data_IF_243724275412
#
_entry.id   IF_243724275412
#
_cell.length_a   1.000
_cell.length_b   1.000
_cell.length_c   1.000
_cell.angle_alpha   90.00
_cell.angle_beta   90.00
_cell.angle_gamma   90.00
#
_symmetry.space_group_name_H-M   'P 1'
#
loop_
_entity.id
_entity.type
_entity.pdbx_description
1 polymer ?
#
# COMPACT_ATOMS: atom_id res chain seq x y z
N UNK A 1 -5.92 -8.25 -2.81
CA UNK A 1 -5.69 -10.13 -3.25
C UNK A 1 -6.30 -10.28 -3.87
N UNK A 2 -6.54 -11.09 -4.71
CA UNK A 2 -7.26 -11.86 -5.97
C UNK A 2 -6.84 -13.23 -6.11
N UNK A 3 -7.58 -13.82 -5.34
CA UNK A 3 -7.19 -15.47 -5.43
C UNK A 3 -8.25 -16.53 -4.83
N UNK A 4 -8.60 -17.15 -5.79
CA UNK A 4 -9.83 -18.31 -5.38
C UNK A 4 -9.72 -19.09 -4.34
N UNK A 5 -8.22 -19.15 -4.25
CA UNK A 5 -7.95 -20.40 -3.15
C UNK A 5 -7.97 -19.77 -1.85
N UNK A 6 -9.06 -19.87 -0.89
CA UNK A 6 -9.38 -19.38 -0.18
C UNK A 6 -8.58 -19.31 1.18
N UNK A 7 -8.24 -20.79 1.51
CA UNK A 7 -6.87 -21.46 2.30
C UNK A 7 -5.63 -20.27 1.89
N UNK A 8 -4.97 -19.83 0.43
CA UNK A 8 -4.02 -19.73 0.23
C UNK A 8 -4.37 -17.91 0.26
N UNK A 9 -5.28 -17.35 -0.18
CA UNK A 9 -5.71 -16.37 0.08
C UNK A 9 -5.15 -15.36 1.38
N UNK A 10 -5.66 -16.20 2.24
CA UNK A 10 -6.40 -15.85 3.75
C UNK A 10 -4.33 -16.05 4.68
N UNK A 11 -3.68 -16.91 4.10
CA UNK A 11 -2.45 -17.23 4.13
C UNK A 11 -1.87 -15.90 3.86
N UNK A 12 -1.48 -15.45 2.50
CA UNK A 12 -1.04 -14.79 2.22
C UNK A 12 -1.44 -13.42 2.57
N UNK A 13 -2.80 -13.05 2.70
CA UNK A 13 -3.28 -11.93 3.65
C UNK A 13 -3.16 -11.94 4.68
N UNK A 14 -2.79 -12.73 5.75
CA UNK A 14 -2.61 -13.03 7.30
C UNK A 14 -0.93 -12.02 7.18
N UNK A 15 0.14 -13.11 6.08
CA UNK A 15 1.34 -12.36 6.25
C UNK A 15 1.82 -11.05 5.91
N UNK A 16 0.68 -10.37 4.36
CA UNK A 16 0.59 -9.15 4.53
C UNK A 16 0.23 -8.21 5.75
N UNK A 17 -0.97 -8.53 5.94
CA UNK A 17 -1.18 -7.77 7.24
C UNK A 17 -0.05 -7.37 8.63
N UNK A 18 0.63 -8.75 8.88
CA UNK A 18 2.06 -8.94 9.25
C UNK A 18 2.38 -7.74 9.11
N UNK A 19 2.79 -7.77 8.08
CA UNK A 19 4.12 -6.59 7.17
C UNK A 19 3.67 -5.20 6.92
N UNK A 20 2.25 -4.92 7.88
CA UNK A 20 1.97 -3.46 7.33
C UNK A 20 1.14 -3.32 6.57
N UNK A 21 0.75 -4.05 5.55
CA UNK A 21 -0.09 -3.96 4.65
C UNK A 21 -1.72 -3.56 5.05
N UNK A 22 -2.44 -2.84 4.32
CA UNK A 22 -3.87 -3.28 4.40
C UNK A 22 -4.07 -3.79 3.24
N UNK A 23 -5.11 -5.25 3.88
CA UNK A 23 -5.33 -6.20 2.87
C UNK A 23 -7.15 -6.84 2.56
N UNK A 24 -7.55 -6.52 1.46
CA UNK A 24 -8.42 -6.63 1.49
C UNK A 24 -8.71 -7.92 0.04
N UNK A 25 -9.37 -8.73 0.71
CA UNK A 25 -9.56 -10.11 -0.18
C UNK A 25 -10.50 -9.93 -0.82
N UNK A 26 -10.51 -10.82 -2.33
CA UNK A 26 -11.29 -11.43 -3.32
C UNK A 26 -11.30 -12.58 -3.97
N UNK A 27 -12.16 -13.37 -4.03
CA UNK A 27 -11.84 -14.66 -4.37
C UNK A 27 -12.62 -14.96 -5.70
N UNK A 28 -12.75 -13.99 -6.09
CA UNK A 28 -13.20 -14.32 -8.21
C UNK A 28 -12.73 -12.95 -8.65
N UNK A 29 -12.82 -13.42 -10.13
CA UNK A 29 -12.25 -11.91 -10.70
C UNK A 29 -13.57 -10.74 -11.10
N UNK A 30 -14.86 -10.84 -11.09
CA UNK A 30 -15.86 -9.82 -11.07
C UNK A 30 -16.03 -9.07 -9.76
N UNK A 31 -15.42 -9.85 -8.45
CA UNK A 31 -15.13 -8.89 -7.30
C UNK A 31 -14.09 -8.18 -7.01
N UNK A 32 -13.17 -8.87 -7.39
CA UNK A 32 -11.28 -7.89 -7.92
C UNK A 32 -11.66 -7.11 -8.69
N UNK A 33 -12.31 -7.26 -9.81
CA UNK A 33 -12.96 -5.91 -10.82
C UNK A 33 -13.59 -5.03 -10.16
N UNK A 34 -14.44 -4.97 -9.16
CA UNK A 34 -15.78 -4.19 -8.80
C UNK A 34 -14.59 -3.48 -8.16
N UNK A 35 -13.73 -4.29 -6.95
CA UNK A 35 -13.30 -3.53 -6.12
C UNK A 35 -11.70 -2.44 -6.74
N UNK A 36 -11.13 -3.32 -7.49
CA UNK A 36 -10.05 -2.58 -8.06
C UNK A 36 -10.38 -1.52 -8.47
N UNK A 37 -11.86 -1.08 -9.35
CA UNK A 37 -12.33 -0.37 -10.24
C UNK A 37 -12.45 1.24 -8.97
N UNK A 38 -12.90 0.58 -7.95
CA UNK A 38 -12.87 1.95 -6.64
C UNK A 38 -11.45 2.96 -6.46
N UNK A 39 -10.39 2.68 -7.20
CA UNK A 39 -9.39 3.43 -6.99
C UNK A 39 -8.73 3.45 -6.12
N UNK A 40 -9.21 2.72 -5.08
CA UNK A 40 -8.30 3.30 -3.69
C UNK A 40 -6.98 2.32 -3.32
N UNK A 41 -6.83 1.45 -4.18
CA UNK A 41 -6.26 0.68 -3.41
C UNK A 41 -4.45 1.05 -4.36
N UNK A 42 -3.41 0.96 -3.27
CA UNK A 42 -2.31 1.34 -3.43
C UNK A 42 -1.36 0.24 -4.67
N UNK A 43 -2.02 -1.09 -4.77
CA UNK A 43 -1.20 -2.21 -5.21
C UNK A 43 -2.02 -3.22 -5.36
N UNK A 44 -2.10 -4.03 -6.46
CA UNK A 44 -3.12 -5.26 -6.46
C UNK A 44 -2.49 -6.81 -6.88
N UNK A 45 -2.53 -7.35 -5.89
CA UNK A 45 -2.27 -8.76 -6.26
C UNK A 45 -2.83 -9.68 -6.98
N UNK A 46 -3.08 -10.34 -8.03
CA UNK A 46 -4.12 -10.85 -8.94
C UNK A 46 -3.34 -12.26 -9.76
N UNK A 47 -4.52 -12.98 -8.85
CA UNK A 47 -4.33 -14.27 -9.81
C UNK A 47 -4.82 -14.58 -11.48
N UNK A 48 -4.30 -15.33 -12.06
CA UNK A 48 -4.93 -15.53 -14.00
C UNK A 48 -5.78 -16.12 -13.23
N UNK A 49 -5.66 -17.05 -13.01
CA UNK A 49 -6.75 -18.61 -12.82
C UNK A 49 -8.04 -18.18 -12.15
N UNK A 50 -8.67 -17.37 -12.05
CA UNK A 50 -9.83 -16.69 -11.28
C UNK A 50 -11.01 -17.70 -12.45
N UNK A 51 -12.07 -17.69 -11.13
CA UNK A 51 -13.49 -18.07 -11.90
C UNK A 51 -14.15 -16.78 -12.10
N UNK A 52 -15.55 -17.05 -13.01
CA UNK A 52 -16.24 -15.64 -13.66
C UNK A 52 -15.24 -14.89 -14.35
N UNK A 53 -14.19 -14.45 -14.19
CA UNK A 53 -13.52 -13.61 -14.95
C UNK A 53 -11.93 -13.72 -14.57
N UNK A 54 -11.04 -14.44 -15.60
CA UNK A 54 -9.85 -14.53 -15.50
C UNK A 54 -8.91 -13.08 -15.31
N UNK A 55 -8.03 -13.22 -14.68
CA UNK A 55 -6.87 -12.34 -14.12
C UNK A 55 -6.73 -11.39 -15.75
N UNK A 56 -6.18 -12.07 -16.48
CA UNK A 56 -5.74 -10.65 -17.58
C UNK A 56 -6.88 -10.15 -18.56
N UNK A 57 -8.10 -10.61 -17.92
CA UNK A 57 -9.41 -9.75 -18.33
C UNK A 57 -9.53 -8.58 -17.19
N UNK A 58 -9.60 -8.92 -15.81
CA UNK A 58 -9.79 -8.37 -15.20
C UNK A 58 -8.38 -7.16 -15.10
N UNK A 59 -7.04 -7.34 -15.74
CA UNK A 59 -6.13 -6.83 -15.61
C UNK A 59 -6.45 -5.79 -16.99
N UNK A 60 -6.46 -6.26 -18.11
CA UNK A 60 -7.27 -5.44 -19.43
C UNK A 60 -8.55 -4.01 -19.08
N UNK A 61 -9.28 -4.57 -18.17
CA UNK A 61 -10.36 -3.85 -17.77
C UNK A 61 -9.89 -2.50 -16.79
N UNK A 62 -9.16 -2.85 -15.65
CA UNK A 62 -8.34 -2.26 -14.79
C UNK A 62 -7.76 -0.49 -15.53
N UNK A 63 -6.89 -1.48 -16.46
CA UNK A 63 -6.24 -0.50 -17.60
C UNK A 63 -7.01 0.38 -17.98
N UNK A 64 -8.12 -0.26 -19.14
CA UNK A 64 -8.87 0.50 -19.56
C UNK A 64 -10.06 1.78 -18.91
N UNK A 65 -10.04 1.43 -17.73
CA UNK A 65 -10.54 2.54 -17.17
C UNK A 65 -9.56 3.40 -16.30
N UNK A 66 -8.49 2.56 -16.63
CA UNK A 66 -6.88 4.35 -16.24
C UNK A 66 -7.13 3.69 -14.93
N UNK A 67 -6.91 2.52 -14.42
CA UNK A 67 -6.45 2.63 -12.87
C UNK A 67 -4.99 2.58 -13.26
N UNK A 68 -4.34 3.05 -12.25
CA UNK A 68 -2.78 3.56 -12.33
C UNK A 68 -2.09 2.25 -11.28
N UNK A 69 -3.00 1.93 -10.36
CA UNK A 69 -2.35 0.68 -9.72
C UNK A 69 -1.66 -0.43 -10.16
N UNK A 70 -0.41 -0.55 -9.60
CA UNK A 70 0.21 -1.62 -9.89
C UNK A 70 0.36 -2.92 -9.59
N UNK A 71 0.07 -3.91 -10.60
CA UNK A 71 -0.46 -4.89 -10.74
C UNK A 71 0.44 -5.87 -10.55
N UNK A 72 0.45 -6.67 -9.81
CA UNK A 72 1.59 -8.34 -9.44
C UNK A 72 0.50 -9.42 -9.93
N UNK A 73 0.69 -9.97 -10.85
CA UNK A 73 -0.17 -10.97 -11.52
C UNK A 73 0.63 -12.51 -10.91
N UNK A 74 -0.09 -13.18 -10.46
CA UNK A 74 0.34 -14.46 -9.28
C UNK A 74 0.05 -15.68 -10.69
N UNK A 75 0.66 -16.65 -10.79
CA UNK A 75 0.89 -17.51 -11.97
C UNK A 75 1.50 -18.79 -11.92
N UNK A 76 0.73 -19.75 -12.37
CA UNK A 76 1.43 -21.16 -12.35
C UNK A 76 2.63 -21.39 -12.76
N UNK A 77 3.36 -22.10 -12.40
CA UNK A 77 4.62 -22.58 -12.73
C UNK A 77 4.71 -23.15 -14.22
N UNK A 78 5.28 -22.67 -15.65
CA UNK A 78 5.38 -23.14 -16.84
C UNK A 78 4.75 -22.49 -17.98
N UNK A 79 3.94 -21.44 -17.89
CA UNK A 79 3.49 -20.88 -19.51
C UNK A 79 4.44 -19.74 -19.49
N UNK A 80 4.97 -19.96 -20.34
CA UNK A 80 6.26 -18.93 -20.90
C UNK A 80 5.31 -17.94 -21.66
N UNK A 81 4.36 -18.40 -22.24
CA UNK A 81 2.75 -17.89 -22.83
C UNK A 81 1.86 -16.28 -22.01
N UNK A 82 1.70 -17.13 -21.12
CA UNK A 82 0.55 -16.35 -19.82
C UNK A 82 1.51 -14.65 -19.59
N UNK A 83 3.25 -15.20 -18.96
CA UNK A 83 3.96 -13.94 -18.99
C UNK A 83 4.16 -13.18 -19.52
N UNK A 84 4.23 -13.44 -21.11
CA UNK A 84 4.25 -12.49 -21.97
C UNK A 84 2.97 -11.76 -22.41
N UNK A 85 2.13 -12.38 -22.35
CA UNK A 85 0.08 -11.85 -22.52
C UNK A 85 0.20 -11.25 -21.09
N UNK A 86 0.57 -11.23 -19.66
CA UNK A 86 0.62 -10.53 -18.99
C UNK A 86 1.19 -9.27 -18.47
N UNK A 87 2.42 -9.58 -18.91
CA UNK A 87 3.15 -8.23 -19.47
C UNK A 87 2.50 -7.37 -20.40
N UNK A 88 2.15 -7.83 -21.58
CA UNK A 88 1.62 -6.88 -22.80
C UNK A 88 0.52 -6.16 -22.39
N UNK A 89 -0.41 -6.96 -21.54
CA UNK A 89 -1.67 -6.32 -20.92
C UNK A 89 -1.36 -5.48 -19.72
N UNK A 90 -0.46 -4.77 -19.45
CA UNK A 90 -0.39 -3.92 -18.26
C UNK A 90 0.30 -4.41 -17.64
N UNK A 91 0.75 -5.77 -17.08
CA UNK A 91 1.11 -5.99 -15.62
C UNK A 91 2.31 -5.30 -14.84
N UNK A 92 2.53 -5.21 -13.79
CA UNK A 92 4.01 -4.05 -13.45
C UNK A 92 5.06 -5.29 -13.05
N UNK A 93 4.40 -6.35 -12.42
CA UNK A 93 5.49 -7.60 -12.25
C UNK A 93 4.74 -9.39 -12.24
N UNK A 94 5.58 -10.01 -12.22
CA UNK A 94 4.79 -11.63 -12.04
C UNK A 94 5.30 -12.32 -10.97
N UNK A 95 4.81 -13.36 -10.10
CA UNK A 95 5.42 -14.32 -9.16
C UNK A 95 4.49 -15.59 -9.53
N UNK A 96 5.76 -16.70 -9.83
CA UNK A 96 5.12 -18.03 -10.03
C UNK A 96 4.96 -18.70 -8.54
N UNK A 97 3.45 -19.13 -8.97
CA UNK A 97 3.19 -20.24 -8.16
C UNK A 97 3.95 -21.58 -8.11
N UNK A 98 4.64 -22.49 -6.94
CA UNK A 98 4.52 -21.49 -5.51
C UNK A 98 5.15 -20.76 -5.44
N UNK A 99 5.38 -19.97 -4.00
CA UNK A 99 6.12 -18.69 -4.19
C UNK A 99 6.57 -18.84 -3.09
N UNK A 100 7.82 -18.24 -2.02
CA UNK A 100 8.03 -17.49 -1.08
C UNK A 100 7.88 -16.81 -0.67
N UNK A 101 7.15 -16.35 0.62
CA UNK A 101 6.99 -15.43 1.23
C UNK A 101 7.88 -14.17 0.89
N UNK A 102 9.23 -14.30 1.14
CA UNK A 102 10.58 -13.35 1.08
C UNK A 102 10.10 -12.88 0.00
N UNK A 103 10.08 -13.48 -1.27
CA UNK A 103 9.91 -13.39 -2.53
C UNK A 103 8.97 -12.10 -2.74
N UNK A 104 7.67 -12.48 -2.11
CA UNK A 104 6.31 -11.87 -2.59
C UNK A 104 6.61 -10.79 -1.81
N UNK A 105 7.16 -9.98 -0.40
CA UNK A 105 7.12 -9.43 0.13
C UNK A 105 8.32 -8.67 -0.27
N UNK A 106 9.41 -8.87 -1.17
CA UNK A 106 10.15 -8.03 -1.92
C UNK A 106 9.95 -7.36 -2.75
N UNK A 107 9.00 -8.19 -3.75
CA UNK A 107 8.12 -7.95 -5.27
C UNK A 107 7.30 -7.09 -4.78
N UNK A 108 6.93 -6.96 -3.75
CA UNK A 108 5.62 -5.76 -3.72
C UNK A 108 6.47 -4.40 -3.26
N UNK A 109 7.42 -4.69 -2.17
CA UNK A 109 8.34 -3.54 -1.97
C UNK A 109 9.00 -3.13 -3.06
N UNK A 110 9.14 -3.55 -3.82
CA UNK A 110 9.75 -3.32 -5.70
C UNK A 110 8.48 -2.51 -6.29
N UNK A 111 7.09 -3.14 -6.31
CA UNK A 111 6.29 -2.10 -7.13
C UNK A 111 5.56 -0.90 -6.25
N UNK A 112 6.00 -0.72 -4.98
CA UNK A 112 5.85 0.31 -4.29
C UNK A 112 6.51 1.15 -4.47
N UNK A 113 7.50 1.13 -4.81
CA UNK A 113 8.73 1.88 -4.93
C UNK A 113 8.48 2.52 -6.80
N UNK A 114 8.03 2.26 -7.45
CA UNK A 114 7.65 2.76 -8.70
C UNK A 114 6.38 3.50 -8.59
N UNK A 115 5.46 3.48 -7.73
CA UNK A 115 4.21 4.38 -8.05
C UNK A 115 4.49 5.50 -7.20
N UNK A 116 4.92 5.43 -6.21
CA UNK A 116 5.61 6.27 -5.35
C UNK A 116 6.18 7.56 -6.54
N UNK A 117 6.08 8.76 -6.68
CA UNK A 117 6.66 9.84 -7.17
C UNK A 117 7.73 10.70 -6.28
N UNK A 118 8.57 9.38 -5.97
CA UNK A 118 9.59 9.37 -4.97
C UNK A 118 10.68 10.33 -5.84
N UNK A 119 11.41 11.18 -4.97
CA UNK A 119 12.95 11.35 -4.89
C UNK A 119 13.47 10.15 -5.43
N UNK A 120 14.81 10.49 -6.43
CA UNK A 120 15.30 9.16 -6.92
C UNK A 120 15.51 7.98 -5.70
N UNK A 121 15.88 7.88 -4.62
CA UNK A 121 16.13 7.18 -3.28
C UNK A 121 14.82 6.65 -2.32
N UNK A 122 13.92 6.86 -3.02
CA UNK A 122 11.92 6.41 -2.57
C UNK A 122 12.14 7.23 -1.06
N UNK A 123 12.87 8.31 -0.56
CA UNK A 123 12.80 9.16 0.30
C UNK A 123 11.56 9.83 0.40
N UNK A 124 11.11 10.50 1.43
CA UNK A 124 9.96 11.62 1.84
C UNK A 124 10.70 12.61 2.25
N UNK A 125 10.45 13.95 2.01
CA UNK A 125 10.86 14.83 3.09
C UNK A 125 9.84 16.09 3.20
N UNK A 126 9.83 16.42 4.24
CA UNK A 126 9.16 17.49 4.36
C UNK A 126 9.71 18.54 5.53
N UNK A 127 10.02 19.71 4.93
CA UNK A 127 10.90 20.22 5.96
C UNK A 127 12.44 19.62 6.42
N UNK A 128 12.38 19.57 7.43
CA UNK A 128 14.03 19.11 7.61
C UNK A 128 13.75 17.02 8.14
N UNK A 129 12.42 16.78 8.18
CA UNK A 129 12.23 15.18 8.04
C UNK A 129 12.51 14.89 6.92
N UNK A 130 13.00 13.77 7.24
CA UNK A 130 12.99 12.64 5.83
C UNK A 130 12.78 11.17 6.41
N UNK A 131 11.89 10.77 5.93
CA UNK A 131 11.05 9.32 5.86
C UNK A 131 11.59 8.38 4.71
N UNK A 132 12.16 7.22 5.21
CA UNK A 132 12.06 6.49 4.30
C UNK A 132 11.55 5.00 4.79
N UNK A 133 10.27 5.05 3.87
CA UNK A 133 9.18 4.46 4.33
C UNK A 133 9.16 2.92 3.99
N UNK A 134 10.48 2.71 3.39
CA UNK A 134 10.88 0.63 3.16
C UNK A 134 11.60 0.61 4.41
N UNK A 135 12.55 1.24 4.93
CA UNK A 135 13.09 0.93 6.12
C UNK A 135 12.18 1.15 7.28
N UNK A 136 11.12 2.12 7.50
CA UNK A 136 10.34 2.40 8.58
C UNK A 136 10.91 3.51 9.36
N UNK A 137 12.41 4.18 9.17
CA UNK A 137 12.83 4.89 9.28
C UNK A 137 12.81 6.67 9.02
N UNK A 138 12.52 7.24 10.34
CA UNK A 138 12.16 8.39 10.30
C UNK A 138 13.74 9.08 10.51
N UNK A 139 14.12 10.17 9.99
CA UNK A 139 15.76 10.94 10.28
C UNK A 139 15.36 12.96 10.23
N UNK A 140 15.82 13.45 11.26
CA UNK A 140 15.82 14.92 10.83
C UNK A 140 17.63 14.76 11.47
N UNK A 141 18.34 15.49 10.83
CA UNK A 141 20.08 15.91 10.52
C UNK A 141 20.10 14.41 11.04
N UNK A 142 21.53 14.37 12.07
CA UNK A 142 22.16 13.18 12.46
C UNK A 142 21.11 12.09 13.20
N UNK A 143 20.20 12.33 13.81
CA UNK A 143 19.64 11.96 14.36
C UNK A 143 18.12 11.15 13.64
N UNK A 144 18.15 9.66 14.17
CA UNK A 144 17.28 8.93 13.69
C UNK A 144 16.13 7.91 14.78
N UNK A 145 14.91 7.52 14.39
CA UNK A 145 14.37 7.00 15.19
C UNK A 145 13.23 5.72 14.04
N UNK A 146 13.22 4.59 14.80
CA UNK A 146 12.53 3.89 13.67
C UNK A 146 11.09 3.70 13.73
N UNK A 147 10.19 3.63 13.02
CA UNK A 147 8.73 4.02 13.22
C UNK A 147 8.00 2.59 13.27
N UNK A 148 7.05 1.98 13.90
CA UNK A 148 6.31 0.74 13.68
C UNK A 148 5.59 1.33 12.34
N UNK A 149 5.27 0.04 11.78
CA UNK A 149 4.76 -0.18 10.06
C UNK A 149 3.45 0.98 10.09
N UNK A 150 2.60 0.72 11.04
CA UNK A 150 1.59 1.70 10.90
C UNK A 150 1.32 3.27 11.03
N UNK A 151 2.32 3.58 11.97
CA UNK A 151 2.95 5.05 12.17
C UNK A 151 3.76 5.67 10.75
N UNK A 152 4.15 4.58 10.42
CA UNK A 152 5.31 4.79 9.01
C UNK A 152 4.34 5.10 7.65
N UNK A 153 3.40 4.41 7.96
CA UNK A 153 2.17 4.34 6.64
C UNK A 153 1.16 5.94 7.09
N UNK A 154 1.34 5.93 8.37
CA UNK A 154 0.22 7.68 8.45
C UNK A 154 1.25 8.71 8.48
N UNK A 155 2.67 8.56 8.37
CA UNK A 155 3.22 9.69 8.34
C UNK A 155 3.77 10.18 6.66
N UNK A 156 4.31 8.74 6.37
CA UNK A 156 4.37 8.99 4.48
C UNK A 156 3.11 9.00 4.51
N UNK A 157 1.68 8.86 4.19
CA UNK A 157 0.50 9.37 3.95
C UNK A 157 0.16 11.57 4.08
N UNK A 158 0.49 11.40 5.13
CA UNK A 158 0.67 13.16 5.58
C UNK A 158 1.92 13.66 4.67
N UNK A 159 3.13 13.01 4.51
CA UNK A 159 4.18 13.75 4.05
C UNK A 159 4.19 13.69 2.23
N UNK A 160 3.17 12.68 2.01
CA UNK A 160 2.81 12.63 0.15
C UNK A 160 1.34 13.71 0.28
N UNK A 161 1.03 14.41 1.15
CA UNK A 161 -0.15 15.60 1.21
C UNK A 161 0.34 16.42 2.08
N UNK A 162 1.36 16.66 2.17
CA UNK A 162 1.96 18.06 2.92
C UNK A 162 0.81 19.14 2.15
N UNK A 163 1.07 19.90 3.42
CA UNK A 163 0.11 21.38 3.47
C UNK A 163 -1.25 21.03 3.03
N UNK A 164 -1.36 20.01 3.12
CA UNK A 164 -3.07 19.29 2.61
C UNK A 164 -3.72 18.60 3.79
N UNK A 165 -4.71 19.07 3.50
CA UNK A 165 -5.87 18.39 4.79
C UNK A 165 -6.39 17.03 5.10
N UNK A 166 -6.13 15.83 5.70
CA UNK A 166 -6.65 14.41 5.07
C UNK A 166 -7.06 14.22 6.40
N UNK A 167 -8.61 14.08 6.11
CA UNK A 167 -9.79 13.38 6.87
C UNK A 167 -9.39 12.49 8.15
N UNK A 168 -9.60 11.99 8.59
CA UNK A 168 -9.29 11.08 9.81
C UNK A 168 -10.50 9.78 9.03
N UNK A 169 -11.19 9.75 8.37
CA UNK A 169 -11.76 8.68 7.84
C UNK A 169 -10.94 7.90 6.36
N UNK A 170 -10.37 9.47 5.38
CA UNK A 170 -9.35 9.12 4.56
C UNK A 170 -8.04 8.06 5.12
N UNK A 171 -7.71 8.46 6.18
CA UNK A 171 -6.40 8.00 7.16
C UNK A 171 -6.92 6.60 7.86
N UNK A 172 -7.80 6.29 7.95
CA UNK A 172 -8.69 4.72 8.19
C UNK A 172 -8.54 4.17 7.32
N UNK A 173 -9.41 4.54 5.97
CA UNK A 173 -9.14 3.88 4.57
C UNK A 173 -7.87 3.03 4.12
N UNK A 174 -7.24 4.01 4.39
CA UNK A 174 -5.80 3.98 3.69
C UNK A 174 -4.59 3.28 4.70
N UNK A 175 -5.09 3.20 5.83
CA UNK A 175 -3.76 2.38 6.73
C UNK A 175 -4.35 1.59 7.40
N UNK A 176 -5.68 1.09 7.35
CA UNK A 176 -6.20 0.00 8.13
C UNK A 176 -7.02 -1.04 6.82
N UNK A 177 -7.90 -0.26 5.96
CA UNK A 177 -8.73 -0.89 4.60
C UNK A 177 -10.29 -0.34 5.04
N UNK A 178 -11.31 -0.82 4.38
CA UNK A 178 -12.32 -1.17 4.20
C UNK A 178 -12.97 -1.35 5.87
N UNK A 179 -12.39 -2.65 5.50
CA UNK A 179 -13.15 -3.63 6.57
C UNK A 179 -12.61 -3.25 7.35
N UNK A 180 -12.63 -2.43 8.47
CA UNK A 180 -11.97 -2.23 9.62
C UNK A 180 -12.80 -1.78 11.04
N UNK A 181 -12.42 -2.82 12.18
CA UNK A 181 -12.97 -2.10 13.60
C UNK A 181 -12.22 -0.66 13.90
N UNK A 182 -10.97 -0.16 13.35
CA UNK A 182 -10.48 1.21 13.40
C UNK A 182 -11.66 2.35 13.38
N UNK A 183 -11.37 3.35 14.19
CA UNK A 183 -12.04 4.33 14.16
C UNK A 183 -11.28 5.54 14.67
N UNK A 184 -11.79 6.56 14.73
CA UNK A 184 -11.14 7.59 14.66
C UNK A 184 -9.70 8.45 16.37
N UNK A 185 -10.40 7.58 17.50
CA UNK A 185 -9.14 7.17 18.36
C UNK A 185 -8.47 6.82 18.20
N UNK A 186 -8.77 5.98 17.58
CA UNK A 186 -7.29 5.17 17.00
C UNK A 186 -6.40 5.91 16.20
N UNK A 187 -6.66 6.47 15.37
CA UNK A 187 -6.13 7.57 14.33
C UNK A 187 -5.15 8.78 15.32
N UNK A 188 -5.94 9.28 16.47
CA UNK A 188 -5.44 10.64 16.73
C UNK A 188 -4.26 10.08 18.29
N UNK A 189 -4.49 8.38 18.27
CA UNK A 189 -3.06 7.92 19.41
C UNK A 189 -2.44 7.95 18.65
N UNK A 190 -2.51 7.62 17.11
CA UNK A 190 -1.16 7.39 16.36
C UNK A 190 -0.64 9.05 16.09
N UNK A 191 -1.43 9.90 15.93
CA UNK A 191 -0.80 11.17 15.75
C UNK A 191 -0.32 11.63 16.82
N UNK A 192 -1.08 11.11 17.97
CA UNK A 192 -0.17 11.67 19.41
C UNK A 192 1.60 10.95 19.59
N UNK A 193 1.42 9.38 19.18
CA UNK A 193 2.65 9.13 19.40
C UNK A 193 3.88 9.75 18.24
N UNK A 194 3.33 10.15 16.58
CA UNK A 194 4.16 10.45 15.62
C UNK A 194 4.15 12.24 16.05
N UNK A 195 3.78 12.54 16.62
CA UNK A 195 4.10 14.29 17.22
C UNK A 195 5.00 13.98 18.36
N UNK A 196 5.34 13.15 19.04
CA UNK A 196 5.98 13.12 20.43
C UNK A 196 7.17 12.19 19.99
N UNK A 197 7.72 11.42 18.27
CA UNK A 197 8.38 11.12 17.90
C UNK A 197 9.11 12.43 17.07
N UNK A 198 8.23 12.96 16.44
CA UNK A 198 9.07 14.24 15.62
C UNK A 198 9.38 14.86 16.79
N UNK A 199 8.55 15.42 17.44
CA UNK A 199 9.49 16.21 18.66
C UNK A 199 10.97 15.66 19.45
N UNK A 200 10.96 14.46 19.72
CA UNK A 200 12.30 14.03 20.18
C UNK A 200 13.30 14.07 19.20
N UNK A 201 13.13 13.71 17.59
CA UNK A 201 14.08 14.44 16.70
C UNK A 201 14.16 15.77 16.17
N UNK A 202 13.72 16.68 17.33
CA UNK A 202 14.29 18.01 17.56
C UNK A 202 13.65 18.61 15.98
N UNK A 203 12.84 18.19 14.99
CA UNK A 203 12.04 18.62 13.95
C UNK A 203 11.25 19.74 14.18
N UNK A 204 11.87 20.63 12.86
CA UNK A 204 10.56 21.92 12.85
C UNK A 204 9.12 21.57 12.11
N UNK A 205 9.25 20.37 11.56
CA UNK A 205 7.75 19.83 10.99
C UNK A 205 6.62 19.67 12.17
N UNK A 206 5.40 20.10 11.64
CA UNK A 206 4.36 19.87 12.68
C UNK A 206 3.45 19.24 12.14
N UNK A 207 2.11 18.16 12.85
CA UNK A 207 1.09 18.04 12.70
C UNK A 207 0.19 18.51 13.38
N UNK A 208 -0.67 19.30 12.75
CA UNK A 208 -1.48 19.59 13.28
C UNK A 208 -2.91 19.50 12.53
N UNK A 209 -4.27 19.36 13.97
CA UNK A 209 -5.06 19.33 13.91
C UNK A 209 -6.07 20.16 13.03
N UNK A 210 -6.58 19.90 12.24
CA UNK A 210 -7.40 21.20 11.89
C UNK A 210 -9.02 20.11 12.48
N UNK A 211 -9.48 21.58 13.02
CA UNK A 211 -11.06 21.11 13.96
C UNK A 211 -11.64 20.47 13.06
N UNK A 212 -12.75 19.76 13.12
CA UNK A 212 -13.60 18.79 12.16
C UNK A 212 -13.17 18.39 10.50
N UNK A 213 -11.84 18.17 10.14
CA UNK A 213 -11.68 17.96 9.14
C UNK A 213 -10.32 17.56 8.80
N UNK A 214 -9.91 17.12 10.15
CA UNK A 214 -8.35 15.96 10.14
C UNK A 214 -7.15 16.41 10.19
N UNK A 215 -5.91 16.38 9.56
CA UNK A 215 -4.88 16.55 9.91
C UNK A 215 -3.87 17.01 8.56
N UNK A 216 -3.27 17.92 9.32
CA UNK A 216 -2.08 18.14 7.95
C UNK A 216 -0.66 18.13 8.39
N UNK A 217 0.27 17.90 8.11
CA UNK A 217 1.40 18.09 8.57
C UNK A 217 2.26 19.43 7.21
N UNK A 218 3.13 19.99 7.96
CA UNK A 218 3.47 21.28 7.52
C UNK A 218 5.20 21.32 8.19
#
# INVERSE_FOLDING_TARGET
LVEDEVALAEAVGQVLRKNGYAVDLSFDGEDGLHNGLSGIYDMIVLDIMLPKMDGLQVLRQLRENEIAAPVMLLTARGETGDRVQGLDAGADDYLAKPFQTEELLARLRALGRRTAHYHKDGLLTCGDLTLDPLAYTLRCGSAEIRLPPKESQLLEWLMRRKNLVTSKDMLIEKVWGYDTDADENRVEMYMSFLRKKIGQLGSTAVIQTVRSAGYVLK
#
